data_IF_873835387921
#
_entry.id   IF_873835387921
#
_cell.length_a   1.000
_cell.length_b   1.000
_cell.length_c   1.000
_cell.angle_alpha   90.00
_cell.angle_beta   90.00
_cell.angle_gamma   90.00
#
_symmetry.space_group_name_H-M   'P 1'
#
loop_
_entity.id
_entity.type
_entity.pdbx_description
1 polymer ?
#
# COMPACT_ATOMS: atom_id res chain seq x y z
N UNK A 1 -57.93 59.61 -23.33
CA UNK A 1 -57.35 59.22 -24.47
C UNK A 1 -55.95 58.54 -22.98
N UNK A 2 -55.87 58.76 -21.59
CA UNK A 2 -54.64 58.23 -20.75
C UNK A 2 -55.28 56.69 -20.31
N UNK A 3 -56.64 56.06 -20.51
CA UNK A 3 -57.09 55.31 -20.35
C UNK A 3 -56.52 53.77 -21.36
N UNK A 4 -56.40 53.94 -22.45
CA UNK A 4 -55.80 53.44 -23.58
C UNK A 4 -54.31 52.74 -22.92
N UNK A 5 -53.45 53.99 -23.07
CA UNK A 5 -52.31 53.41 -22.74
C UNK A 5 -51.55 53.28 -21.69
N UNK A 6 -52.41 52.69 -20.46
CA UNK A 6 -52.41 52.37 -19.71
C UNK A 6 -52.66 50.61 -19.52
N UNK A 7 -54.07 50.51 -19.97
CA UNK A 7 -54.24 49.01 -20.30
C UNK A 7 -53.09 48.30 -21.45
N UNK A 8 -52.71 49.20 -22.30
CA UNK A 8 -51.57 48.41 -23.29
C UNK A 8 -50.05 48.52 -22.51
N UNK A 9 -49.96 48.90 -21.66
CA UNK A 9 -48.52 48.60 -20.70
C UNK A 9 -48.97 47.49 -19.73
N UNK A 10 -50.35 47.58 -19.43
CA UNK A 10 -50.36 46.21 -18.35
C UNK A 10 -50.32 45.12 -18.93
N UNK A 11 -51.17 45.08 -20.09
CA UNK A 11 -51.40 43.48 -21.00
C UNK A 11 -50.13 43.36 -21.23
N UNK A 12 -48.82 44.52 -21.77
CA UNK A 12 -47.77 43.74 -23.16
C UNK A 12 -46.62 43.76 -21.11
N UNK A 13 -46.71 43.73 -20.19
CA UNK A 13 -46.12 43.26 -19.33
C UNK A 13 -46.58 42.17 -18.68
N UNK A 14 -47.93 41.55 -18.52
CA UNK A 14 -48.27 40.53 -18.65
C UNK A 14 -48.23 39.58 -19.62
N UNK A 15 -47.92 39.56 -20.35
CA UNK A 15 -47.80 39.18 -21.82
C UNK A 15 -45.98 38.79 -21.41
N UNK A 16 -45.28 39.78 -21.31
CA UNK A 16 -43.85 39.56 -21.07
C UNK A 16 -43.62 38.40 -20.28
N UNK A 17 -44.05 38.76 -18.99
CA UNK A 17 -43.89 37.20 -17.94
C UNK A 17 -44.28 35.92 -17.97
N UNK A 18 -45.68 35.92 -19.02
CA UNK A 18 -46.21 34.63 -19.30
C UNK A 18 -45.42 33.89 -19.96
N UNK A 19 -44.11 34.91 -20.91
CA UNK A 19 -42.99 34.36 -21.82
C UNK A 19 -42.00 33.49 -20.98
N UNK A 20 -41.63 34.68 -19.76
CA UNK A 20 -40.90 33.70 -19.11
C UNK A 20 -41.16 32.82 -18.30
N UNK A 21 -42.45 33.35 -18.02
CA UNK A 21 -43.12 32.11 -17.28
C UNK A 21 -43.05 30.40 -17.70
N UNK A 22 -43.56 30.32 -19.11
CA UNK A 22 -43.42 29.04 -19.78
C UNK A 22 -42.11 28.75 -20.23
N UNK A 23 -41.06 29.77 -20.26
CA UNK A 23 -39.19 29.39 -20.37
C UNK A 23 -38.69 28.96 -19.15
N UNK A 24 -39.11 29.59 -17.97
CA UNK A 24 -38.41 28.75 -16.73
C UNK A 24 -39.31 27.50 -16.29
N UNK A 25 -40.69 27.69 -16.73
CA UNK A 25 -41.52 25.68 -16.71
C UNK A 25 -40.92 24.93 -17.44
N UNK A 26 -40.32 25.19 -18.68
CA UNK A 26 -39.82 24.42 -19.69
C UNK A 26 -38.38 24.06 -19.41
N UNK A 27 -37.73 24.82 -18.36
CA UNK A 27 -36.03 25.10 -17.80
C UNK A 27 -36.50 23.85 -16.95
N UNK A 28 -37.25 23.94 -16.14
CA UNK A 28 -37.78 23.09 -14.64
C UNK A 28 -37.94 21.43 -14.88
N UNK A 29 -38.63 21.86 -16.38
CA UNK A 29 -38.79 20.22 -16.74
C UNK A 29 -37.30 19.98 -17.44
N UNK A 30 -36.74 20.14 -17.87
CA UNK A 30 -35.00 20.14 -17.99
C UNK A 30 -34.74 19.73 -16.77
N UNK A 31 -34.82 20.49 -16.26
CA UNK A 31 -34.00 20.28 -14.53
C UNK A 31 -34.28 18.66 -13.73
N UNK A 32 -35.36 18.55 -13.75
CA UNK A 32 -36.38 17.34 -13.26
C UNK A 32 -35.97 16.31 -14.04
N UNK A 33 -35.90 16.23 -15.36
CA UNK A 33 -34.88 15.63 -16.09
C UNK A 33 -33.41 14.71 -15.45
N UNK A 34 -32.63 15.90 -15.29
CA UNK A 34 -31.14 15.72 -15.64
C UNK A 34 -31.28 14.94 -14.08
N UNK A 35 -32.32 15.42 -12.87
CA UNK A 35 -32.17 15.08 -11.42
C UNK A 35 -32.75 13.47 -11.67
N UNK A 36 -33.98 13.20 -12.39
CA UNK A 36 -34.42 11.69 -12.50
C UNK A 36 -33.16 11.57 -13.10
N UNK A 37 -32.14 11.45 -14.21
CA UNK A 37 -31.32 11.23 -14.55
C UNK A 37 -30.04 10.39 -13.74
N UNK A 38 -29.80 11.60 -13.27
CA UNK A 38 -28.42 11.65 -12.00
C UNK A 38 -29.07 10.55 -10.74
N UNK A 39 -30.09 10.35 -10.23
CA UNK A 39 -30.45 9.66 -9.08
C UNK A 39 -30.50 7.96 -9.57
N UNK A 40 -30.94 7.78 -11.06
CA UNK A 40 -30.68 7.05 -11.50
C UNK A 40 -29.02 5.74 -11.82
N UNK A 41 -28.76 7.17 -11.91
CA UNK A 41 -26.91 6.97 -12.10
C UNK A 41 -26.42 6.69 -10.61
N UNK A 42 -27.16 7.40 -9.50
CA UNK A 42 -26.24 7.07 -8.35
C UNK A 42 -26.58 5.77 -7.71
N UNK A 43 -28.43 5.32 -8.29
CA UNK A 43 -28.25 4.01 -7.91
C UNK A 43 -27.70 2.82 -8.35
N UNK A 44 -27.33 3.06 -9.81
CA UNK A 44 -26.43 2.33 -10.18
C UNK A 44 -25.13 2.55 -9.66
N UNK A 45 -24.41 3.38 -9.44
CA UNK A 45 -23.28 3.30 -8.93
C UNK A 45 -23.21 2.81 -7.09
N UNK A 46 -24.42 2.72 -6.87
CA UNK A 46 -24.21 2.19 -5.65
C UNK A 46 -23.85 0.95 -5.48
N UNK A 47 -25.09 0.05 -6.58
CA UNK A 47 -24.67 -1.59 -6.82
C UNK A 47 -23.15 -1.63 -7.07
N UNK A 48 -22.42 -0.78 -7.80
CA UNK A 48 -20.93 -0.92 -8.35
C UNK A 48 -20.51 -0.82 -6.75
N UNK A 49 -20.64 0.28 -6.12
CA UNK A 49 -19.70 0.66 -4.90
C UNK A 49 -19.96 -0.08 -3.64
N UNK A 50 -21.29 -1.35 -3.67
CA UNK A 50 -21.04 -2.64 -3.17
C UNK A 50 -20.29 -3.53 -2.99
N UNK A 51 -20.59 -3.49 -4.45
CA UNK A 51 -19.43 -4.58 -5.44
C UNK A 51 -17.77 -4.31 -5.15
N UNK A 52 -17.42 -3.20 -5.00
CA UNK A 52 -16.27 -2.57 -4.93
C UNK A 52 -15.62 -2.49 -3.35
N UNK A 53 -16.96 -2.42 -2.60
CA UNK A 53 -16.64 -2.47 -0.81
C UNK A 53 -16.56 -4.23 -0.79
N UNK A 54 -16.62 -4.82 -1.40
CA UNK A 54 -16.76 -6.46 -1.22
C UNK A 54 -15.34 -6.63 -1.80
N UNK A 55 -14.80 -6.27 -3.22
CA UNK A 55 -13.52 -6.59 -3.58
C UNK A 55 -12.45 -6.00 -2.61
N UNK A 56 -12.77 -4.52 -1.93
CA UNK A 56 -11.64 -3.68 -0.77
C UNK A 56 -11.73 -4.62 0.76
N UNK A 57 -12.78 -5.50 1.08
CA UNK A 57 -12.81 -6.46 2.19
C UNK A 57 -11.72 -7.54 1.68
N UNK A 58 -12.16 -8.16 0.82
CA UNK A 58 -11.05 -9.44 0.22
C UNK A 58 -9.39 -8.97 0.10
N UNK A 59 -9.13 -7.94 -0.48
CA UNK A 59 -8.29 -7.10 -0.43
C UNK A 59 -7.45 -7.08 0.94
N UNK A 60 -8.29 -6.80 1.88
CA UNK A 60 -8.66 -6.57 3.13
C UNK A 60 -8.06 -7.60 3.96
N UNK A 61 -8.64 -9.08 4.11
CA UNK A 61 -8.69 -10.03 4.13
C UNK A 61 -7.08 -10.49 4.06
N UNK A 62 -6.75 -10.41 2.62
CA UNK A 62 -5.40 -10.80 1.72
C UNK A 62 -4.40 -9.94 2.65
N UNK A 63 -4.74 -9.05 2.72
CA UNK A 63 -2.89 -7.83 3.15
C UNK A 63 -3.37 -8.32 4.67
N UNK A 64 -4.46 -8.94 5.50
CA UNK A 64 -4.05 -9.48 6.53
C UNK A 64 -3.14 -10.88 7.03
N UNK A 65 -3.52 -11.37 6.28
CA UNK A 65 -2.85 -12.86 5.93
C UNK A 65 -1.65 -13.07 5.34
N UNK A 66 -1.31 -11.97 4.39
CA UNK A 66 0.11 -11.79 4.21
C UNK A 66 1.02 -11.47 5.29
N UNK A 67 0.67 -10.17 6.34
CA UNK A 67 1.28 -9.42 7.34
C UNK A 67 1.59 -10.47 8.45
N UNK A 68 0.20 -11.98 8.61
CA UNK A 68 0.62 -12.93 9.68
C UNK A 68 1.55 -13.71 9.23
N UNK A 69 1.76 -14.06 7.64
CA UNK A 69 2.95 -14.60 7.16
C UNK A 69 4.61 -14.03 7.26
N UNK A 70 4.09 -12.77 7.11
CA UNK A 70 5.67 -12.05 7.35
C UNK A 70 6.22 -12.27 9.13
N UNK A 71 5.27 -12.02 9.90
CA UNK A 71 5.18 -12.33 11.22
C UNK A 71 5.96 -13.88 11.23
N UNK A 72 5.63 -14.34 11.10
CA UNK A 72 5.73 -16.44 11.49
C UNK A 72 7.22 -16.59 10.35
N UNK A 73 7.61 -15.39 8.95
CA UNK A 73 8.90 -15.72 8.35
C UNK A 73 10.14 -15.15 9.72
N UNK A 74 9.43 -14.02 10.09
CA UNK A 74 10.64 -13.11 11.03
C UNK A 74 10.65 -13.67 12.56
N UNK A 75 9.49 -14.47 12.52
CA UNK A 75 9.91 -15.61 13.76
C UNK A 75 10.52 -16.52 14.19
N UNK A 76 10.60 -17.24 12.26
CA UNK A 76 11.09 -17.96 12.56
C UNK A 76 13.12 -18.18 12.39
N UNK A 77 13.06 -16.62 11.40
CA UNK A 77 14.14 -16.41 11.78
C UNK A 77 15.17 -15.98 12.77
N UNK A 78 14.30 -15.25 13.43
CA UNK A 78 14.47 -15.24 15.33
C UNK A 78 15.05 -16.59 15.93
N UNK A 79 14.11 -17.16 15.57
CA UNK A 79 14.76 -18.67 15.96
C UNK A 79 15.54 -19.20 15.83
N UNK A 80 16.12 -19.19 14.20
CA UNK A 80 16.87 -19.77 13.83
C UNK A 80 18.09 -19.15 13.84
N UNK A 81 18.03 -17.71 13.99
CA UNK A 81 19.68 -17.02 14.53
C UNK A 81 19.93 -17.63 15.88
N UNK A 82 19.06 -17.65 16.83
CA UNK A 82 19.24 -18.32 18.26
C UNK A 82 20.21 -19.36 18.01
N UNK A 83 19.42 -20.19 17.50
CA UNK A 83 20.12 -21.33 16.70
C UNK A 83 21.49 -21.23 16.90
N UNK A 84 21.52 -20.87 15.85
CA UNK A 84 22.81 -20.37 14.88
C UNK A 84 24.20 -20.08 16.28
N UNK A 85 23.33 -18.97 16.96
CA UNK A 85 24.26 -18.43 17.80
C UNK A 85 25.11 -19.60 19.22
N UNK A 86 23.96 -20.60 19.22
CA UNK A 86 24.33 -21.47 20.57
C UNK A 86 24.93 -22.46 19.68
N UNK A 87 24.93 -22.98 18.74
CA UNK A 87 25.96 -23.95 17.88
C UNK A 87 27.06 -23.56 17.43
N UNK A 88 27.37 -22.72 17.16
CA UNK A 88 28.36 -22.35 16.33
C UNK A 88 29.49 -22.26 17.22
N UNK A 89 29.18 -21.58 18.49
CA UNK A 89 30.28 -21.62 19.42
C UNK A 89 30.81 -22.78 19.51
N UNK A 90 29.93 -23.93 20.14
CA UNK A 90 30.03 -24.96 20.63
C UNK A 90 30.90 -25.91 18.95
N UNK A 91 30.46 -25.89 18.00
CA UNK A 91 31.01 -26.76 16.84
C UNK A 91 32.48 -25.99 16.94
N UNK A 92 33.10 -25.10 17.05
CA UNK A 92 34.10 -23.74 16.60
C UNK A 92 34.92 -24.98 18.04
N UNK A 93 34.71 -25.07 19.39
CA UNK A 93 35.48 -25.91 20.13
C UNK A 93 35.69 -26.93 19.50
N UNK A 94 34.54 -27.67 19.51
CA UNK A 94 34.62 -29.51 19.04
C UNK A 94 35.70 -29.61 18.05
N UNK A 95 35.77 -28.56 16.88
CA UNK A 95 36.57 -28.60 15.87
C UNK A 95 37.95 -28.47 16.18
N UNK A 96 38.21 -27.38 17.62
CA UNK A 96 39.87 -27.23 17.90
C UNK A 96 40.23 -28.58 18.75
N UNK A 97 39.31 -29.28 19.38
CA UNK A 97 39.52 -30.61 19.89
C UNK A 97 39.89 -31.81 18.82
N UNK A 98 39.32 -31.97 18.13
CA UNK A 98 39.07 -33.10 17.35
C UNK A 98 40.71 -32.69 16.36
N UNK A 99 40.95 -31.44 16.01
CA UNK A 99 42.34 -31.16 15.62
C UNK A 99 43.43 -31.57 16.38
N UNK A 100 43.39 -31.11 17.16
CA UNK A 100 44.50 -31.56 18.71
C UNK A 100 44.72 -33.31 18.51
N UNK A 101 43.00 -34.10 19.07
CA UNK A 101 43.06 -35.82 19.17
C UNK A 101 43.83 -36.29 17.67
N UNK A 102 43.56 -35.13 15.96
CA UNK A 102 43.92 -35.82 15.36
C UNK A 102 45.65 -35.53 14.99
N UNK A 103 46.29 -34.88 15.72
CA UNK A 103 47.52 -34.84 15.90
C UNK A 103 48.70 -35.81 16.82
N UNK A 104 47.74 -35.96 17.92
CA UNK A 104 48.03 -36.83 18.85
C UNK A 104 48.29 -38.42 17.95
N UNK A 105 46.89 -38.71 17.80
CA UNK A 105 46.67 -40.01 16.66
C UNK A 105 47.53 -39.63 16.02
N UNK A 106 48.04 -39.15 15.15
CA UNK A 106 48.93 -38.99 14.26
C UNK A 106 50.01 -39.05 14.43
N UNK A 107 50.84 -39.08 15.27
CA UNK A 107 52.22 -39.15 16.05
C UNK A 107 51.85 -40.35 16.63
N UNK A 108 50.58 -41.20 16.99
CA UNK A 108 50.88 -42.41 17.58
C UNK A 108 51.04 -43.39 16.22
N UNK A 109 50.24 -43.57 15.55
CA UNK A 109 50.37 -44.13 13.91
C UNK A 109 52.00 -44.20 13.14
N UNK A 110 52.35 -42.86 13.52
CA UNK A 110 53.18 -42.93 12.87
C UNK A 110 54.62 -43.55 13.85
N UNK A 111 54.91 -43.65 14.74
CA UNK A 111 55.43 -44.18 16.00
C UNK A 111 55.24 -45.91 15.87
N UNK A 112 53.88 -46.35 15.37
CA UNK A 112 53.51 -47.72 15.60
C UNK A 112 53.59 -48.18 14.36
N UNK A 113 53.71 -47.54 13.38
CA UNK A 113 54.52 -48.00 11.76
C UNK A 113 55.94 -47.87 11.59
N UNK A 114 56.63 -46.48 12.21
CA UNK A 114 58.08 -46.85 12.49
C UNK A 114 58.87 -47.81 12.84
N UNK A 115 58.06 -48.14 13.90
CA UNK A 115 58.59 -49.34 15.25
C UNK A 115 58.68 -50.36 14.62
N UNK A 116 57.38 -50.96 13.72
CA UNK A 116 56.45 -52.04 13.35
C UNK A 116 56.01 -53.51 14.07
N UNK A 117 55.37 -54.35 13.11
CA UNK A 117 54.77 -55.17 14.36
C UNK A 117 55.97 -55.84 15.28
N UNK A 118 56.96 -56.10 15.01
CA UNK A 118 57.68 -56.86 16.16
C UNK A 118 58.45 -56.46 16.78
N UNK A 119 57.66 -54.93 17.29
CA UNK A 119 58.27 -53.58 18.36
C UNK A 119 58.06 -54.25 19.96
N UNK A 120 56.48 -54.73 19.77
CA UNK A 120 55.90 -55.43 21.17
C UNK A 120 56.94 -56.43 21.37
N UNK A 121 57.45 -57.38 20.58
CA UNK A 121 58.44 -58.43 21.44
C UNK A 121 59.77 -57.89 21.31
N UNK A 122 60.18 -57.10 20.06
CA UNK A 122 61.81 -56.52 20.67
C UNK A 122 62.01 -56.08 22.13
N UNK A 123 60.55 -55.20 22.91
CA UNK A 123 60.69 -55.01 24.19
C UNK A 123 61.27 -55.83 25.34
N UNK A 124 59.75 -57.11 24.76
CA UNK A 124 59.62 -58.56 25.44
C UNK A 124 61.09 -58.71 25.55
N UNK A 125 61.80 -58.80 25.00
CA UNK A 125 63.13 -59.67 24.69
C UNK A 125 64.58 -58.92 25.06
N UNK A 126 64.40 -57.36 25.23
CA UNK A 126 64.96 -56.54 26.02
C UNK A 126 65.22 -56.28 27.76
N UNK A 127 64.43 -57.57 28.33
CA UNK A 127 64.01 -57.00 29.38
C UNK A 127 65.52 -58.30 30.32
N UNK A 128 65.76 -57.39 31.50
CA UNK A 128 66.77 -58.06 32.18
C UNK A 128 66.39 -59.26 33.02
N UNK A 129 65.06 -59.62 33.52
CA UNK A 129 64.72 -60.74 34.25
C UNK A 129 62.88 -60.79 33.68
N UNK A 130 62.56 -61.74 34.25
CA UNK A 130 61.26 -62.65 34.00
C UNK A 130 60.11 -61.86 34.48
N UNK A 131 60.24 -61.08 35.68
CA UNK A 131 59.07 -60.29 36.34
C UNK A 131 59.35 -59.03 35.40
N UNK A 132 60.64 -58.25 34.87
CA UNK A 132 60.54 -57.14 33.86
C UNK A 132 59.80 -57.32 32.60
N UNK A 133 59.75 -58.73 31.75
CA UNK A 133 58.92 -59.42 30.81
C UNK A 133 57.93 -59.46 31.32
N UNK A 134 57.22 -59.76 32.38
CA UNK A 134 55.68 -59.64 32.90
C UNK A 134 55.21 -58.24 32.44
N UNK A 135 55.81 -57.37 33.30
CA UNK A 135 55.82 -55.80 33.47
C UNK A 135 55.86 -55.01 31.91
N UNK A 136 56.58 -55.17 31.26
CA UNK A 136 56.56 -55.08 29.94
C UNK A 136 55.56 -55.16 28.67
N UNK A 137 55.14 -56.67 29.24
CA UNK A 137 53.87 -57.14 28.44
C UNK A 137 52.65 -56.59 29.30
N UNK A 138 52.57 -55.96 30.16
CA UNK A 138 51.37 -55.35 30.95
C UNK A 138 51.06 -54.18 30.26
N UNK A 139 52.50 -53.54 30.25
CA UNK A 139 52.16 -51.68 29.68
C UNK A 139 51.94 -51.70 28.20
N UNK A 140 52.49 -52.76 27.70
CA UNK A 140 52.26 -52.98 26.29
C UNK A 140 50.83 -53.00 26.12
N UNK A 141 50.42 -53.92 26.45
CA UNK A 141 48.83 -54.02 26.65
C UNK A 141 47.88 -52.73 27.35
N UNK A 142 48.20 -52.90 28.19
CA UNK A 142 47.66 -50.81 28.30
C UNK A 142 47.94 -49.79 27.10
N UNK A 143 49.31 -50.01 26.70
CA UNK A 143 48.91 -48.85 25.76
C UNK A 143 48.05 -48.89 24.37
N UNK A 144 47.91 -50.29 24.28
CA UNK A 144 47.47 -50.60 22.82
C UNK A 144 45.68 -51.04 23.37
N UNK A 145 45.52 -50.62 24.47
CA UNK A 145 43.92 -50.27 24.92
C UNK A 145 43.97 -49.00 25.01
N UNK A 146 44.76 -48.27 25.59
CA UNK A 146 44.67 -46.98 25.45
C UNK A 146 44.54 -45.98 24.19
N UNK A 147 45.48 -46.88 23.19
CA UNK A 147 44.86 -46.03 22.03
C UNK A 147 44.02 -46.27 21.15
N UNK A 148 43.93 -47.56 21.30
CA UNK A 148 42.24 -48.32 21.00
C UNK A 148 41.22 -47.25 21.05
N UNK A 149 40.99 -47.14 22.59
CA UNK A 149 40.24 -45.87 23.52
C UNK A 149 40.08 -44.59 22.69
N UNK A 150 41.54 -43.94 22.16
CA UNK A 150 41.56 -42.86 21.98
C UNK A 150 41.11 -43.01 20.33
N UNK A 151 41.42 -43.51 19.63
CA UNK A 151 41.14 -44.21 18.45
C UNK A 151 39.19 -43.94 18.42
N UNK A 152 38.28 -44.58 18.90
CA UNK A 152 37.27 -44.88 19.18
C UNK A 152 36.38 -43.83 19.70
N UNK A 153 37.35 -42.72 20.62
CA UNK A 153 36.92 -41.77 21.08
C UNK A 153 36.83 -40.21 19.90
N UNK A 154 38.08 -40.28 19.30
CA UNK A 154 37.89 -39.40 18.05
C UNK A 154 37.00 -39.70 17.05
N UNK A 155 36.88 -41.24 16.69
CA UNK A 155 35.69 -41.67 15.55
C UNK A 155 34.38 -40.95 16.39
N UNK A 156 33.58 -41.54 17.63
CA UNK A 156 32.36 -40.84 18.00
C UNK A 156 32.51 -39.27 18.05
N UNK A 157 33.33 -38.51 18.12
CA UNK A 157 33.67 -37.25 18.30
C UNK A 157 33.51 -36.51 16.84
N UNK A 158 34.54 -37.29 16.03
CA UNK A 158 34.34 -36.57 14.64
C UNK A 158 33.03 -36.90 13.97
N UNK A 159 32.05 -37.72 14.15
CA UNK A 159 30.53 -38.36 13.61
C UNK A 159 30.00 -37.11 13.68
N UNK A 160 30.09 -36.52 15.46
CA UNK A 160 29.23 -36.37 16.15
C UNK A 160 29.72 -34.28 15.02
N UNK A 161 30.53 -34.07 14.94
CA UNK A 161 31.15 -32.84 14.72
C UNK A 161 30.28 -33.00 13.11
N UNK A 162 30.70 -33.86 12.02
CA UNK A 162 30.28 -33.98 10.99
C UNK A 162 28.77 -33.87 10.92
N UNK A 163 28.11 -34.31 11.66
CA UNK A 163 26.57 -33.80 11.96
C UNK A 163 26.06 -32.65 12.30
N UNK A 164 27.17 -32.08 13.31
CA UNK A 164 26.87 -30.88 13.96
C UNK A 164 26.67 -29.51 12.33
N UNK A 165 27.74 -29.70 11.98
CA UNK A 165 28.42 -29.03 10.97
C UNK A 165 27.37 -29.18 9.69
N UNK A 166 26.98 -30.35 9.05
CA UNK A 166 26.00 -30.44 8.34
C UNK A 166 24.77 -29.82 9.10
N UNK A 167 23.77 -29.54 9.92
CA UNK A 167 23.19 -28.98 10.88
C UNK A 167 22.94 -27.40 10.27
N UNK A 168 24.31 -26.70 10.91
CA UNK A 168 24.67 -25.59 10.54
C UNK A 168 24.58 -25.30 9.43
N UNK A 169 25.26 -25.32 8.50
CA UNK A 169 25.13 -25.67 7.06
C UNK A 169 23.30 -25.58 6.44
N UNK A 170 22.69 -26.33 6.85
CA UNK A 170 20.74 -26.25 6.90
C UNK A 170 20.52 -25.28 7.59
N UNK A 171 20.55 -24.73 8.38
CA UNK A 171 20.11 -23.57 9.55
C UNK A 171 20.44 -22.27 8.69
N UNK A 172 21.82 -22.45 8.36
CA UNK A 172 22.54 -20.66 7.34
C UNK A 172 21.20 -20.93 6.16
N UNK A 173 21.32 -22.08 5.44
CA UNK A 173 20.78 -22.08 4.11
C UNK A 173 19.29 -21.70 4.46
N UNK A 174 18.60 -22.43 5.48
CA UNK A 174 17.11 -22.00 6.20
C UNK A 174 16.95 -20.35 5.98
N UNK A 175 17.65 -19.97 6.79
CA UNK A 175 17.52 -18.44 7.32
C UNK A 175 17.92 -17.66 6.01
N UNK A 176 18.68 -17.96 4.87
CA UNK A 176 18.83 -17.24 3.77
C UNK A 176 17.00 -17.18 2.76
N UNK A 177 16.63 -18.51 3.04
CA UNK A 177 15.50 -19.03 2.20
C UNK A 177 14.13 -18.03 3.03
N UNK A 178 14.39 -17.77 4.70
CA UNK A 178 13.46 -17.16 5.44
C UNK A 178 13.32 -15.65 5.07
N UNK A 179 14.20 -15.04 5.10
CA UNK A 179 14.94 -13.44 4.39
C UNK A 179 14.66 -13.28 3.23
N UNK A 180 14.66 -14.23 2.69
CA UNK A 180 14.38 -13.92 0.55
C UNK A 180 13.02 -13.78 1.29
N UNK A 181 12.20 -15.10 1.37
CA UNK A 181 10.98 -15.19 1.60
C UNK A 181 9.85 -13.80 2.03
N UNK A 182 10.84 -13.49 3.49
CA UNK A 182 10.32 -12.26 4.35
C UNK A 182 10.61 -10.60 3.24
N UNK A 183 11.13 -10.67 2.31
CA UNK A 183 11.64 -9.48 1.36
C UNK A 183 10.43 -9.70 0.27
N UNK A 184 10.58 -10.68 -0.36
CA UNK A 184 8.79 -10.78 -1.21
C UNK A 184 7.82 -10.70 -0.38
N UNK A 185 7.33 -11.10 0.86
CA UNK A 185 5.98 -11.10 1.18
C UNK A 185 6.17 -9.44 1.57
N UNK A 186 6.93 -8.98 2.36
CA UNK A 186 7.29 -7.58 2.68
C UNK A 186 6.83 -6.79 1.15
N UNK A 187 7.22 -6.77 -0.34
CA UNK A 187 6.81 -6.36 -1.56
C UNK A 187 5.29 -6.21 -1.70
N UNK A 188 4.86 -7.75 -1.43
CA UNK A 188 3.64 -7.82 -1.89
C UNK A 188 2.55 -7.76 -0.81
N UNK A 189 2.90 -7.16 0.53
CA UNK A 189 2.30 -5.94 1.23
C UNK A 189 1.87 -4.76 0.62
N UNK A 190 3.31 -3.98 0.33
CA UNK A 190 3.62 -2.85 -0.49
C UNK A 190 2.43 -2.64 -1.51
N UNK A 191 2.56 -3.76 -2.39
CA UNK A 191 1.69 -4.10 -3.85
C UNK A 191 0.17 -3.70 -3.08
N UNK A 192 -0.05 -4.70 -2.30
CA UNK A 192 -1.19 -4.85 -2.10
C UNK A 192 -2.25 -3.86 -1.28
N UNK A 193 -1.07 -2.93 -0.43
CA UNK A 193 -1.40 -1.80 0.23
C UNK A 193 -2.04 -0.53 -0.95
N UNK A 194 -0.83 -0.21 -1.87
CA UNK A 194 -1.06 0.47 -2.99
C UNK A 194 -2.42 0.42 -3.75
N UNK A 195 -2.41 -0.70 -4.23
CA UNK A 195 -4.08 -1.40 -4.80
C UNK A 195 -5.53 -1.06 -3.53
N UNK A 196 -4.85 -1.58 -2.85
CA UNK A 196 -6.10 -0.75 -1.36
C UNK A 196 -6.22 0.21 -1.35
N UNK A 197 -5.62 1.24 -1.80
CA UNK A 197 -5.43 2.89 -1.91
C UNK A 197 -5.88 3.19 -2.53
N UNK A 198 -5.82 3.24 -3.85
CA UNK A 198 -6.30 3.56 -5.07
C UNK A 198 -7.76 3.18 -4.88
N UNK A 199 -8.10 2.10 -4.99
CA UNK A 199 -9.79 1.49 -5.09
C UNK A 199 -10.24 2.32 -4.09
N UNK A 200 -9.84 2.29 -2.75
CA UNK A 200 -10.19 3.33 -1.96
C UNK A 200 -10.63 4.89 -2.31
N UNK A 201 -9.49 5.84 -3.23
CA UNK A 201 -9.82 6.74 -3.57
C UNK A 201 -10.80 6.61 -4.51
N UNK A 202 -10.53 5.71 -5.61
CA UNK A 202 -11.74 5.84 -6.80
C UNK A 202 -12.96 5.76 -6.31
N UNK A 203 -13.43 4.85 -5.24
CA UNK A 203 -14.64 4.87 -4.37
C UNK A 203 -14.78 6.08 -3.85
N UNK A 204 -14.28 6.75 -3.11
CA UNK A 204 -14.61 7.80 -2.47
C UNK A 204 -14.82 9.18 -3.61
N UNK A 205 -13.88 9.50 -4.33
CA UNK A 205 -14.19 10.03 -5.86
C UNK A 205 -15.37 10.38 -6.22
N UNK A 206 -15.80 9.07 -6.80
CA UNK A 206 -16.98 8.91 -7.78
C UNK A 206 -18.34 9.14 -6.74
N UNK A 207 -17.96 8.67 -5.57
CA UNK A 207 -19.23 9.02 -4.32
C UNK A 207 -19.61 10.21 -4.12
N UNK A 208 -18.44 10.99 -4.00
CA UNK A 208 -18.43 12.67 -3.67
C UNK A 208 -18.84 13.15 -4.77
N UNK A 209 -18.55 12.91 -6.07
CA UNK A 209 -19.11 13.73 -7.48
C UNK A 209 -20.41 13.36 -7.52
N UNK A 210 -20.72 12.39 -7.73
CA UNK A 210 -22.32 12.28 -7.67
C UNK A 210 -23.32 12.65 -7.04
N UNK A 211 -22.73 12.31 -5.43
CA UNK A 211 -23.91 14.00 -4.57
C UNK A 211 -23.55 15.35 -4.78
N UNK A 212 -22.23 15.88 -5.53
CA UNK A 212 -22.25 17.34 -5.68
C UNK A 212 -22.86 17.56 -6.71
N UNK A 213 -22.97 17.07 -7.80
CA UNK A 213 -24.04 17.21 -9.17
C UNK A 213 -25.19 16.99 -8.80
N UNK A 214 -25.54 16.08 -7.89
CA UNK A 214 -27.08 15.78 -7.34
C UNK A 214 -27.55 17.21 -6.42
N UNK A 215 -26.57 17.79 -5.47
CA UNK A 215 -26.96 18.76 -5.03
C UNK A 215 -27.01 20.25 -5.34
N UNK A 216 -26.16 20.04 -6.45
CA UNK A 216 -25.95 21.33 -7.48
C UNK A 216 -27.54 21.38 -8.44
N UNK A 217 -27.72 20.23 -8.89
CA UNK A 217 -29.35 20.30 -9.66
C UNK A 217 -30.01 20.58 -9.00
N UNK A 218 -30.14 19.74 -7.62
CA UNK A 218 -31.51 20.31 -6.78
C UNK A 218 -31.70 21.85 -6.22
N UNK A 219 -29.85 22.21 -6.14
CA UNK A 219 -30.18 23.87 -5.70
C UNK A 219 -30.43 24.67 -6.93
N UNK A 220 -29.97 24.48 -8.12
CA UNK A 220 -31.30 25.08 -9.80
C UNK A 220 -31.99 24.83 -9.55
N UNK A 221 -33.05 23.42 -9.33
CA UNK A 221 -34.29 23.14 -9.18
C UNK A 221 -35.11 24.12 -8.07
N UNK A 222 -34.37 24.44 -6.90
CA UNK A 222 -35.20 25.17 -6.14
C UNK A 222 -35.22 26.81 -6.25
N UNK A 223 -34.13 26.94 -6.48
CA UNK A 223 -33.82 28.57 -7.29
C UNK A 223 -35.06 29.01 -8.07
N UNK A 224 -34.86 27.87 -9.07
CA UNK A 224 -36.07 27.95 -10.22
C UNK A 224 -37.21 28.16 -9.96
N UNK A 225 -37.55 27.10 -8.83
CA UNK A 225 -39.10 27.12 -8.39
C UNK A 225 -39.32 28.03 -7.61
N UNK A 226 -38.45 28.95 -7.61
CA UNK A 226 -38.39 30.52 -6.14
C UNK A 226 -39.05 31.20 -6.93
N UNK A 227 -37.93 31.78 -8.13
CA UNK A 227 -38.11 32.71 -9.53
C UNK A 227 -39.69 32.54 -9.85
N UNK A 228 -40.18 30.92 -10.11
CA UNK A 228 -41.80 30.68 -10.98
C UNK A 228 -42.86 31.41 -10.07
N UNK A 229 -42.33 31.18 -8.56
CA UNK A 229 -43.47 31.62 -7.46
C UNK A 229 -43.45 33.16 -7.42
N UNK A 230 -42.20 33.41 -7.54
CA UNK A 230 -42.36 35.04 -7.22
C UNK A 230 -43.22 35.89 -8.69
N UNK A 231 -43.25 35.13 -9.99
CA UNK A 231 -43.41 35.46 -11.06
C UNK A 231 -44.76 35.26 -11.42
N UNK A 232 -45.40 34.29 -10.37
CA UNK A 232 -46.76 33.78 -10.46
C UNK A 232 -47.12 35.15 -9.47
N UNK A 233 -46.59 35.31 -8.63
CA UNK A 233 -46.95 36.64 -7.06
C UNK A 233 -47.27 37.86 -8.37
N UNK A 234 -46.26 38.14 -8.97
CA UNK A 234 -45.85 39.65 -9.62
C UNK A 234 -47.14 39.19 -10.82
N UNK A 235 -47.96 38.43 -11.30
CA UNK A 235 -48.93 38.36 -12.48
C UNK A 235 -50.37 39.16 -11.29
N UNK A 236 -50.63 37.86 -10.27
CA UNK A 236 -51.88 38.47 -9.43
C UNK A 236 -51.48 40.34 -8.63
N UNK A 237 -50.34 40.75 -8.17
CA UNK A 237 -50.33 41.74 -8.16
C UNK A 237 -50.32 42.56 -8.57
N UNK A 238 -50.00 42.12 -9.52
CA UNK A 238 -50.05 43.63 -10.86
C UNK A 238 -48.82 44.28 -10.73
N UNK A 239 -47.91 43.76 -10.71
CA UNK A 239 -46.43 44.29 -11.04
C UNK A 239 -45.26 43.95 -11.58
N UNK A 240 -44.80 44.72 -12.25
CA UNK A 240 -44.25 44.51 -13.44
C UNK A 240 -42.79 43.86 -12.75
N UNK A 241 -41.73 43.36 -14.13
CA UNK A 241 -40.61 42.92 -14.28
C UNK A 241 -39.61 43.89 -13.56
N UNK A 242 -38.66 43.17 -12.61
CA UNK A 242 -37.33 43.77 -12.12
C UNK A 242 -36.68 43.49 -13.33
N UNK A 243 -35.47 43.97 -12.91
CA UNK A 243 -34.11 43.91 -13.92
C UNK A 243 -33.23 42.21 -13.27
N UNK A 244 -33.67 42.34 -11.60
CA UNK A 244 -33.24 40.99 -11.05
C UNK A 244 -34.14 39.54 -11.36
N UNK A 245 -35.16 40.41 -11.89
CA UNK A 245 -36.05 38.83 -12.42
C UNK A 245 -35.79 38.32 -14.17
N UNK A 246 -34.90 39.25 -14.81
CA UNK A 246 -34.43 38.98 -16.14
C UNK A 246 -33.21 38.38 -16.45
N UNK A 247 -32.39 37.86 -14.70
CA UNK A 247 -31.26 37.73 -14.63
C UNK A 247 -30.63 36.71 -15.33
N UNK A 248 -29.82 36.75 -16.44
CA UNK A 248 -29.34 35.71 -17.44
C UNK A 248 -29.88 35.83 -18.88
N UNK A 249 -30.94 36.39 -18.83
CA UNK A 249 -31.41 36.36 -20.06
C UNK A 249 -32.01 37.88 -20.45
N UNK A 250 -30.68 39.11 -19.88
CA UNK A 250 -30.50 40.59 -20.21
C UNK A 250 -30.18 40.27 -21.43
N UNK A 251 -30.34 41.10 -22.58
CA UNK A 251 -30.00 41.32 -24.25
C UNK A 251 -28.78 41.72 -24.32
N UNK A 252 -27.59 41.84 -24.73
CA UNK A 252 -26.72 42.65 -24.65
C UNK A 252 -27.21 43.58 -24.94
N UNK A 253 -25.91 44.98 -23.97
CA UNK A 253 -26.66 45.93 -24.84
C UNK A 253 -26.12 46.59 -26.11
N UNK A 254 -25.12 45.88 -26.56
CA UNK A 254 -24.05 45.74 -27.95
C UNK A 254 -24.00 44.83 -28.69
N UNK A 255 -23.61 44.23 -29.35
CA UNK A 255 -23.18 42.64 -30.13
C UNK A 255 -21.79 43.75 -30.33
N UNK A 256 -20.77 42.70 -29.38
CA UNK A 256 -19.44 42.79 -29.32
C UNK A 256 -18.52 42.03 -28.67
N UNK A 257 -17.26 41.99 -28.30
CA UNK A 257 -16.57 41.26 -27.14
C UNK A 257 -15.99 41.81 -26.21
N UNK A 258 -16.90 41.35 -25.27
CA UNK A 258 -16.43 42.22 -23.65
C UNK A 258 -14.96 42.18 -23.47
N UNK A 259 -14.42 43.67 -23.44
CA UNK A 259 -12.94 44.05 -23.15
C UNK A 259 -12.43 43.36 -21.63
N UNK A 260 -13.64 44.24 -20.58
CA UNK A 260 -13.20 43.52 -18.97
C UNK A 260 -14.52 43.40 -18.52
N UNK A 261 -14.38 42.74 -17.46
CA UNK A 261 -15.51 42.44 -16.24
C UNK A 261 -15.44 43.37 -15.30
N UNK A 262 -16.90 43.33 -14.97
CA UNK A 262 -16.89 43.94 -13.82
C UNK A 262 -15.93 43.75 -12.51
N UNK A 263 -15.88 44.88 -11.53
CA UNK A 263 -14.38 43.95 -10.53
C UNK A 263 -13.39 44.40 -10.61
N UNK A 264 -12.73 43.91 -9.28
CA UNK A 264 -11.04 44.31 -9.97
C UNK A 264 -10.45 43.19 -10.57
N UNK A 265 -9.39 43.99 -11.66
CA UNK A 265 -8.59 42.87 -12.12
C UNK A 265 -7.02 43.73 -11.79
N UNK A 266 -5.99 42.81 -11.75
CA UNK A 266 -5.06 43.67 -11.25
C UNK A 266 -4.27 43.28 -12.82
N UNK A 267 -3.44 44.58 -13.03
CA UNK A 267 -3.05 44.65 -14.13
C UNK A 267 -1.20 44.65 -13.57
N UNK A 268 -0.53 43.84 -14.88
CA UNK A 268 0.79 43.70 -14.39
C UNK A 268 2.17 44.31 -14.65
N UNK A 269 1.43 44.89 -15.49
CA UNK A 269 2.53 46.26 -16.04
C UNK A 269 2.77 47.70 -14.99
N UNK A 270 1.93 47.55 -13.93
CA UNK A 270 1.52 48.40 -12.52
C UNK A 270 1.63 48.09 -11.70
N UNK A 271 2.00 46.81 -11.24
CA UNK A 271 1.42 46.09 -10.00
C UNK A 271 0.33 46.89 -8.89
N UNK A 272 -0.60 47.27 -9.75
CA UNK A 272 -1.91 47.81 -9.39
C UNK A 272 -3.07 47.15 -9.98
N UNK A 273 -4.59 47.30 -8.85
CA UNK A 273 -5.28 46.72 -8.87
C UNK A 273 -6.36 47.94 -9.72
N UNK A 274 -7.11 47.67 -10.97
CA UNK A 274 -7.90 48.54 -11.62
C UNK A 274 -9.12 48.03 -11.52
N UNK A 275 -10.28 49.14 -10.37
CA UNK A 275 -11.45 48.80 -10.54
C UNK A 275 -12.36 48.86 -11.64
N UNK A 276 -13.10 48.16 -12.49
CA UNK A 276 -13.95 48.33 -13.69
C UNK A 276 -15.25 48.54 -12.71
N UNK A 277 -16.10 49.52 -12.92
CA UNK A 277 -17.02 49.91 -12.25
C UNK A 277 -18.45 49.44 -13.13
N UNK A 278 -17.77 48.54 -14.54
CA UNK A 278 -19.02 48.37 -15.12
C UNK A 278 -18.31 47.17 -16.44
N UNK A 279 -18.85 46.83 -17.58
CA UNK A 279 -18.83 46.45 -18.93
C UNK A 279 -18.21 47.02 -20.09
N UNK A 280 -16.85 46.78 -20.42
CA UNK A 280 -16.89 48.06 -21.41
C UNK A 280 -17.08 46.57 -23.06
N UNK A 281 -17.81 46.25 -23.76
CA UNK A 281 -18.37 45.67 -24.74
C UNK A 281 -17.33 46.71 -25.89
N UNK A 282 -16.70 46.07 -26.47
CA UNK A 282 -16.21 46.62 -27.99
C UNK A 282 -17.55 46.11 -29.51
N UNK A 283 -17.46 47.14 -29.71
CA UNK A 283 -18.57 47.47 -31.08
C UNK A 283 -18.39 46.66 -32.36
N UNK A 284 -19.00 45.72 -32.67
CA UNK A 284 -18.42 44.96 -34.00
C UNK A 284 -19.08 45.60 -35.07
N UNK A 285 -17.86 46.71 -35.51
CA UNK A 285 -18.45 47.20 -37.13
C UNK A 285 -19.30 46.32 -37.85
N UNK A 286 -20.37 46.89 -38.51
CA UNK A 286 -20.67 46.19 -39.38
C UNK A 286 -20.07 46.29 -40.73
#
# INVERSE_FOLDING_TARGET
MASTSIVFSEEKNINEINTLLKDEQAELKVLRKKIKKQELAISKAGKSESAALKNLQVIGNQLRLKERELKIYKWNFKNNQKKLLSIEPSLKKMEQKINTHKKVLGYRLRSIYKNGSIFPLKIMFSSNDINALFQNLKYMNLIAQHDAQLLRKYKIQYEKFEKDKRSLYAVRAKLVGLEKNAKYKKDEIVKTKKEKSVLLKKIKKKKYFYKKVRKELVAASTNLNDLIDKLLVKIVSGEGLDISDKKGRLNMPLDGRILNKFGKKRVKEYDSYIVYNGINVKEKKR
#
